data_IF_003183372882
#
_entry.id   IF_003183372882
#
_cell.length_a   1.000
_cell.length_b   1.000
_cell.length_c   1.000
_cell.angle_alpha   90.00
_cell.angle_beta   90.00
_cell.angle_gamma   90.00
#
_symmetry.space_group_name_H-M   'P 1'
#
loop_
_entity.id
_entity.type
_entity.pdbx_description
1 polymer ?
#
# COMPACT_ATOMS: atom_id res chain seq x y z
N UNK A 1 -11.75 -0.59 -16.54
CA UNK A 1 -10.58 -1.49 -16.00
C UNK A 1 -10.23 -1.16 -14.58
N UNK A 2 -9.77 -2.34 -13.51
CA UNK A 2 -9.71 -1.82 -11.99
C UNK A 2 -8.34 -3.03 -11.95
N UNK A 3 -7.68 -2.33 -11.19
CA UNK A 3 -5.88 -3.11 -10.45
C UNK A 3 -6.48 -3.08 -8.97
N UNK A 4 -5.95 -4.12 -8.06
CA UNK A 4 -5.36 -3.99 -7.03
C UNK A 4 -4.04 -4.46 -6.72
N UNK A 5 -3.24 -3.37 -5.96
CA UNK A 5 -2.30 -4.25 -4.74
C UNK A 5 -2.68 -4.66 -3.83
N UNK A 6 -2.03 -5.71 -3.14
CA UNK A 6 -1.96 -5.73 -1.36
C UNK A 6 -0.89 -5.19 -0.87
N UNK A 7 -0.92 -4.02 -0.49
CA UNK A 7 -0.10 -3.39 0.78
C UNK A 7 -0.06 -4.38 1.84
N UNK A 8 1.02 -4.70 2.02
CA UNK A 8 1.67 -5.96 3.21
C UNK A 8 2.94 -5.16 4.16
N UNK A 9 2.82 -5.23 5.47
CA UNK A 9 3.88 -4.91 6.18
C UNK A 9 5.16 -6.37 5.91
N UNK A 10 5.83 -6.31 4.90
CA UNK A 10 7.01 -7.17 4.44
C UNK A 10 8.13 -6.47 3.89
N UNK A 11 9.28 -7.10 4.18
CA UNK A 11 10.05 -6.47 3.32
C UNK A 11 10.16 -6.74 1.37
N UNK A 12 10.62 -6.21 0.92
CA UNK A 12 10.05 -6.29 -0.44
C UNK A 12 10.58 -6.80 -1.36
N UNK A 13 12.22 -7.42 -0.65
CA UNK A 13 13.29 -8.30 -0.96
C UNK A 13 12.94 -10.05 -0.96
N UNK A 14 12.39 -9.78 0.67
CA UNK A 14 13.19 -11.04 1.59
C UNK A 14 11.34 -11.67 1.86
N UNK A 15 10.67 -10.85 1.48
CA UNK A 15 8.84 -11.16 2.08
C UNK A 15 8.84 -11.19 3.70
N UNK A 16 9.79 -11.38 4.01
CA UNK A 16 9.37 -11.57 6.06
C UNK A 16 8.45 -10.20 6.48
N UNK A 17 7.93 -10.66 7.34
CA UNK A 17 7.03 -9.73 8.30
C UNK A 17 7.87 -8.68 8.17
N UNK A 18 7.21 -7.40 8.81
CA UNK A 18 8.26 -6.22 9.13
C UNK A 18 7.05 -5.93 10.59
N UNK A 19 6.78 -6.23 11.57
CA UNK A 19 5.41 -5.94 12.60
C UNK A 19 6.15 -4.64 13.08
N UNK A 20 5.88 -3.76 13.33
CA UNK A 20 6.01 -2.68 14.10
C UNK A 20 4.74 -1.26 14.53
N UNK A 21 5.53 -0.51 15.07
CA UNK A 21 4.83 0.91 15.13
C UNK A 21 4.23 2.02 13.53
N UNK A 22 3.92 1.98 12.87
CA UNK A 22 3.76 2.93 12.01
C UNK A 22 3.70 4.31 12.42
N UNK A 23 4.79 4.92 12.25
CA UNK A 23 5.34 6.31 12.63
C UNK A 23 4.52 7.55 12.10
N UNK A 24 4.49 6.95 10.54
CA UNK A 24 3.27 7.87 9.71
C UNK A 24 2.58 7.14 8.84
N UNK A 25 1.58 7.48 8.75
CA UNK A 25 0.99 7.09 7.22
C UNK A 25 0.14 8.24 6.26
N UNK A 26 0.18 8.42 5.25
CA UNK A 26 -0.24 9.45 4.12
C UNK A 26 -0.70 8.48 2.94
N UNK A 27 -2.28 8.31 3.14
CA UNK A 27 -3.02 7.59 2.30
C UNK A 27 -2.73 8.15 0.94
N UNK A 28 -2.72 7.43 -0.49
CA UNK A 28 -2.69 8.41 -1.52
C UNK A 28 -4.55 8.54 -1.81
N UNK A 29 -4.37 9.28 -2.60
CA UNK A 29 -6.24 10.09 -3.49
C UNK A 29 -6.07 10.51 -4.64
N UNK A 30 -7.43 11.42 -4.96
CA UNK A 30 -7.99 11.63 -6.22
C UNK A 30 -8.77 10.67 -6.71
N UNK A 31 -8.64 10.84 -8.21
CA UNK A 31 -9.88 10.37 -8.80
C UNK A 31 -9.49 8.80 -9.57
N UNK A 32 -10.10 8.07 -9.38
CA UNK A 32 -9.93 6.53 -9.98
C UNK A 32 -9.35 5.94 -8.76
N UNK A 33 -8.89 6.35 -7.43
CA UNK A 33 -7.98 6.17 -6.21
C UNK A 33 -8.76 5.35 -5.36
N UNK A 34 -9.05 4.33 -4.92
CA UNK A 34 -9.40 3.89 -3.52
C UNK A 34 -8.41 3.06 -2.52
N UNK A 35 -8.22 2.75 -1.33
CA UNK A 35 -7.47 2.61 -0.53
C UNK A 35 -8.71 2.45 0.59
N UNK A 36 -8.40 0.39 0.99
CA UNK A 36 -9.30 0.53 2.24
C UNK A 36 -8.06 -0.19 2.93
N UNK A 37 -7.80 0.34 4.15
CA UNK A 37 -6.53 0.17 5.18
C UNK A 37 -7.22 0.39 6.11
N UNK A 38 -6.67 -0.11 6.92
CA UNK A 38 -6.90 -0.18 8.98
C UNK A 38 -5.78 0.87 9.68
N UNK A 39 -4.63 1.26 9.02
CA UNK A 39 -3.86 1.75 9.29
C UNK A 39 -4.28 3.45 9.85
N UNK A 40 -3.28 4.03 10.81
CA UNK A 40 -3.30 5.44 10.97
C UNK A 40 -1.80 5.55 11.63
N UNK A 41 -1.40 6.38 11.89
CA UNK A 41 -0.02 6.87 12.76
C UNK A 41 -0.37 6.48 13.92
N UNK A 42 0.86 6.17 14.30
CA UNK A 42 0.68 5.55 15.92
C UNK A 42 -0.27 4.09 16.04
N UNK A 43 -0.76 3.37 14.96
CA UNK A 43 -0.33 2.09 14.75
C UNK A 43 0.49 0.99 15.02
N UNK A 44 -0.07 0.20 16.04
CA UNK A 44 1.12 -1.21 16.19
C UNK A 44 0.71 -2.40 15.33
N UNK A 45 1.47 -2.47 14.11
CA UNK A 45 0.56 -3.82 13.53
C UNK A 45 1.34 -5.25 14.20
N UNK A 46 0.50 -6.42 14.09
CA UNK A 46 0.90 -7.23 15.43
C UNK A 46 1.40 -8.26 14.51
N UNK A 47 2.41 -8.88 14.86
CA UNK A 47 3.09 -9.94 14.55
C UNK A 47 2.20 -11.30 14.12
N UNK A 48 1.11 -11.30 14.93
CA UNK A 48 0.89 -12.84 14.58
C UNK A 48 -0.56 -12.81 14.01
N UNK A 49 -0.84 -12.06 13.02
CA UNK A 49 -1.85 -12.03 12.09
C UNK A 49 -0.86 -11.64 10.67
N UNK A 50 -2.19 -11.86 9.80
CA UNK A 50 -1.31 -11.37 7.84
C UNK A 50 -1.11 -9.65 8.02
N UNK A 51 0.20 -9.77 7.40
CA UNK A 51 1.10 -8.63 7.12
C UNK A 51 0.16 -8.08 6.39
N UNK A 52 -1.24 -8.21 5.71
CA UNK A 52 -1.96 -6.97 4.80
C UNK A 52 -2.15 -5.60 5.62
N UNK A 53 -1.68 -4.68 5.27
CA UNK A 53 -2.01 -3.34 6.28
C UNK A 53 -3.00 -2.67 5.33
N UNK A 54 -3.28 -2.94 3.88
CA UNK A 54 -4.26 -1.95 2.79
C UNK A 54 -4.16 -2.68 1.60
N UNK A 55 -5.58 -2.09 1.28
CA UNK A 55 -5.36 -2.66 -0.36
C UNK A 55 -5.44 -1.33 -1.11
N UNK A 56 -4.45 -1.02 -2.16
CA UNK A 56 -4.93 0.01 -3.31
C UNK A 56 -5.17 -0.17 -4.27
N UNK A 57 -6.54 0.28 -4.49
CA UNK A 57 -7.27 -0.02 -5.73
C UNK A 57 -7.08 0.96 -6.85
N UNK A 58 -7.01 1.35 -8.04
CA UNK A 58 -7.55 2.08 -8.97
C UNK A 58 -8.06 1.95 -10.15
N UNK A 59 -8.70 2.35 -10.88
CA UNK A 59 -9.86 2.00 -12.15
C UNK A 59 -9.99 3.38 -12.85
N UNK A 60 -10.06 2.80 -14.15
CA UNK A 60 -10.08 3.97 -15.48
C UNK A 60 -11.23 3.31 -16.27
N UNK A 61 -11.05 4.16 -17.33
CA UNK A 61 -11.91 3.50 -18.78
C UNK A 61 -11.05 2.69 -19.35
N UNK A 62 -9.70 3.06 -19.39
CA UNK A 62 -8.72 1.79 -19.95
C UNK A 62 -7.85 1.32 -19.10
N UNK A 63 -7.04 0.01 -19.39
CA UNK A 63 -6.13 -0.02 -18.72
C UNK A 63 -4.99 0.53 -18.33
N UNK A 64 -4.30 0.92 -19.50
CA UNK A 64 -2.98 1.94 -19.65
C UNK A 64 -3.74 3.14 -18.39
N UNK A 65 -4.91 4.04 -18.22
CA UNK A 65 -5.52 4.83 -17.19
C UNK A 65 -5.56 4.23 -15.70
N UNK A 66 -5.60 2.83 -15.39
CA UNK A 66 -5.65 2.23 -14.41
C UNK A 66 -4.06 1.88 -14.35
N UNK A 67 -3.29 1.72 -14.90
CA UNK A 67 -2.25 1.40 -14.56
C UNK A 67 -1.16 2.87 -14.26
N UNK A 68 -1.81 4.09 -15.00
CA UNK A 68 -1.31 4.67 -14.41
C UNK A 68 -1.57 5.97 -13.61
N UNK A 69 -3.09 5.53 -12.88
CA UNK A 69 -3.17 6.06 -11.48
C UNK A 69 -2.69 4.85 -10.48
N UNK A 70 -2.38 3.86 -10.66
CA UNK A 70 -1.66 2.72 -9.74
C UNK A 70 -0.26 3.40 -9.88
N UNK A 71 0.52 3.66 -10.15
CA UNK A 71 1.76 4.39 -10.00
C UNK A 71 1.58 5.36 -9.31
N UNK A 72 1.12 6.58 -10.08
CA UNK A 72 1.04 7.81 -8.62
C UNK A 72 0.77 7.15 -7.82
N UNK A 73 -0.23 6.58 -7.35
CA UNK A 73 -1.07 6.62 -6.22
C UNK A 73 -0.11 5.57 -5.48
N UNK A 74 1.09 4.36 -5.96
CA UNK A 74 2.18 3.72 -5.63
C UNK A 74 3.16 4.57 -5.03
N UNK A 75 3.57 5.68 -5.67
CA UNK A 75 4.59 6.79 -5.50
C UNK A 75 3.56 7.78 -4.39
N UNK A 76 2.84 8.45 -4.21
CA UNK A 76 2.25 9.27 -3.16
C UNK A 76 1.79 8.54 -1.40
N UNK A 77 1.80 7.09 -2.28
CA UNK A 77 1.30 6.66 -0.50
C UNK A 77 2.86 6.40 0.59
N UNK A 78 2.74 6.75 2.04
CA UNK A 78 3.64 6.81 2.52
C UNK A 78 3.14 6.15 3.87
N UNK A 79 4.27 5.30 3.86
CA UNK A 79 3.95 4.27 5.32
C UNK A 79 5.30 4.06 6.22
N UNK A 80 5.81 4.96 7.22
CA UNK A 80 6.70 4.89 7.85
C UNK A 80 6.76 4.34 9.26
N UNK A 81 7.83 3.48 9.44
CA UNK A 81 8.47 3.47 11.05
C UNK A 81 8.64 1.64 10.84
N UNK A 82 7.67 0.97 9.48
CA UNK A 82 7.80 -0.45 9.13
C UNK A 82 7.99 -0.71 7.29
N UNK A 83 8.67 -1.84 7.07
CA UNK A 83 8.92 -2.05 5.85
C UNK A 83 7.63 -2.43 5.15
N UNK A 84 7.63 -2.02 3.90
CA UNK A 84 6.30 -2.37 2.79
C UNK A 84 6.49 -3.02 1.81
N UNK A 85 5.76 -3.83 0.84
CA UNK A 85 6.26 -4.43 -0.29
C UNK A 85 5.77 -3.28 -1.35
N UNK A 86 5.29 -2.35 -1.10
CA UNK A 86 5.45 -0.86 -2.03
C UNK A 86 6.76 -0.83 -3.16
N UNK A 87 7.94 -1.23 -2.57
CA UNK A 87 8.87 -0.61 -3.79
C UNK A 87 9.00 -2.54 -4.75
N UNK A 88 8.23 -3.26 -4.27
CA UNK A 88 8.09 -4.22 -5.20
C UNK A 88 6.72 -4.23 -6.44
N UNK A 89 5.69 -3.50 -5.58
CA UNK A 89 4.95 -3.04 -6.68
C UNK A 89 5.12 -1.73 -7.50
N UNK A 90 6.15 -0.94 -7.36
CA UNK A 90 6.78 -0.28 -8.55
C UNK A 90 7.92 -0.52 -9.37
N UNK A 91 8.67 -1.58 -9.09
CA UNK A 91 9.24 -2.17 -9.96
C UNK A 91 8.86 -2.85 -11.17
#
# INVERSE_FOLDING_TARGET
>A
HALECRINAEDPKTFMPSPGTVKHFHAPGGNGVRVDSHLYSGYAVPPNYDSLIGKLITYGATRDEALARMRNALDEIVVDGIKTNIPLHRD
#
